data_IF_342519453203
#
_entry.id   IF_342519453203
#
_cell.length_a   1.000
_cell.length_b   1.000
_cell.length_c   1.000
_cell.angle_alpha   90.00
_cell.angle_beta   90.00
_cell.angle_gamma   90.00
#
_symmetry.space_group_name_H-M   'P 1'
#
loop_
_entity.id
_entity.type
_entity.pdbx_description
1 polymer ?
#
# COMPACT_ATOMS: atom_id res chain seq x y z
N UNK A 1 -16.89 -8.21 17.00
CA UNK A 1 -18.01 -7.62 15.76
C UNK A 1 -17.70 -6.11 16.47
N UNK A 2 -16.39 -5.44 15.59
CA UNK A 2 -16.28 -4.27 15.83
C UNK A 2 -17.38 -3.57 14.75
N UNK A 3 -18.55 -2.64 15.45
CA UNK A 3 -19.25 -1.75 14.60
C UNK A 3 -18.38 -0.49 14.64
N UNK A 4 -18.66 0.26 13.77
CA UNK A 4 -18.35 1.39 13.55
C UNK A 4 -18.01 2.16 11.97
N UNK A 5 -18.68 2.27 10.98
CA UNK A 5 -18.29 3.05 9.87
C UNK A 5 -17.11 2.85 9.04
N UNK A 6 -16.99 1.82 7.94
CA UNK A 6 -15.56 2.54 7.28
C UNK A 6 -15.74 3.10 6.30
N UNK A 7 -15.11 4.96 6.75
CA UNK A 7 -14.81 5.97 6.04
C UNK A 7 -13.56 5.58 5.24
N UNK A 8 -13.83 4.38 4.80
CA UNK A 8 -12.35 3.75 4.13
C UNK A 8 -11.19 4.27 4.72
N UNK A 9 -11.41 4.33 6.11
CA UNK A 9 -10.17 4.63 7.12
C UNK A 9 -9.48 4.17 8.32
N UNK A 10 -9.14 2.89 8.11
CA UNK A 10 -8.11 2.01 9.18
C UNK A 10 -8.03 3.11 10.50
N UNK A 11 -8.26 2.50 11.37
CA UNK A 11 -7.74 2.93 12.66
C UNK A 11 -6.22 2.98 13.24
N UNK A 12 -5.72 4.00 13.49
CA UNK A 12 -4.19 3.93 13.53
C UNK A 12 -3.58 3.69 14.92
N UNK A 13 -2.22 2.68 14.60
CA UNK A 13 -1.76 2.67 16.22
C UNK A 13 -1.64 3.81 16.82
N UNK A 14 -1.49 3.63 18.05
CA UNK A 14 -1.23 4.83 18.91
C UNK A 14 0.41 5.41 18.82
N UNK A 15 0.59 5.98 18.56
CA UNK A 15 1.93 7.11 18.39
C UNK A 15 2.31 7.41 16.93
N UNK A 16 1.39 7.59 15.93
CA UNK A 16 1.29 7.61 14.26
C UNK A 16 1.21 8.99 15.20
N UNK A 17 1.35 10.29 14.35
CA UNK A 17 0.62 11.80 13.97
C UNK A 17 -0.53 11.04 12.89
N UNK A 18 -1.87 11.32 13.61
CA UNK A 18 -2.71 10.89 12.83
C UNK A 18 -2.73 11.82 11.24
N UNK A 19 -2.50 13.04 11.26
CA UNK A 19 -2.50 13.92 10.43
C UNK A 19 -1.36 13.90 9.56
N UNK A 20 -0.25 13.24 9.69
CA UNK A 20 0.76 13.28 8.79
C UNK A 20 0.46 12.25 8.02
N UNK A 21 0.31 11.12 8.81
CA UNK A 21 -0.26 9.17 8.12
C UNK A 21 -0.91 9.32 7.16
N UNK A 22 -2.04 10.52 7.47
CA UNK A 22 -3.54 10.52 6.75
C UNK A 22 -3.02 11.00 5.54
N UNK A 23 -2.13 12.10 5.76
CA UNK A 23 -1.87 13.22 4.40
C UNK A 23 -1.02 12.74 3.24
N UNK A 24 -0.18 11.41 3.79
CA UNK A 24 0.91 10.74 3.03
C UNK A 24 -0.40 9.82 2.18
N UNK A 25 -1.34 8.67 3.09
CA UNK A 25 -1.78 8.08 2.29
C UNK A 25 -2.66 8.67 1.30
N UNK A 26 -3.43 9.84 1.19
CA UNK A 26 -4.43 10.66 0.39
C UNK A 26 -4.08 11.07 -0.90
N UNK A 27 -2.73 11.71 -0.43
CA UNK A 27 -1.38 12.12 -1.41
C UNK A 27 -0.87 10.83 -2.69
N UNK A 28 -0.73 9.47 -1.87
CA UNK A 28 -0.56 8.48 -2.41
C UNK A 28 -1.43 8.42 -3.43
N UNK A 29 -2.90 8.36 -2.89
CA UNK A 29 -3.82 7.65 -3.49
C UNK A 29 -4.32 8.90 -4.63
N UNK A 30 -4.34 10.19 -4.85
CA UNK A 30 -4.24 10.87 -5.82
C UNK A 30 -3.33 11.14 -7.20
N UNK A 31 -2.36 10.74 -6.75
CA UNK A 31 -1.00 10.14 -7.51
C UNK A 31 -1.17 9.16 -8.31
N UNK A 32 -1.96 7.98 -7.38
CA UNK A 32 -2.32 6.73 -8.13
C UNK A 32 -3.30 6.59 -8.79
N UNK A 33 -4.30 7.77 -8.19
CA UNK A 33 -5.66 7.69 -9.37
C UNK A 33 -5.07 8.54 -10.99
N UNK A 34 -4.31 9.68 -10.76
CA UNK A 34 -3.88 10.06 -11.96
C UNK A 34 -2.71 9.11 -12.83
N UNK A 35 -2.04 8.36 -12.03
CA UNK A 35 -1.34 7.41 -13.08
C UNK A 35 -2.13 5.99 -13.83
N UNK A 36 -3.41 6.16 -13.38
CA UNK A 36 -4.54 4.92 -13.73
C UNK A 36 -4.95 5.95 -15.06
N UNK A 37 -5.28 7.13 -14.71
CA UNK A 37 -5.84 7.76 -16.09
C UNK A 37 -4.70 7.74 -16.97
N UNK A 38 -3.91 7.90 -16.41
CA UNK A 38 -2.65 8.21 -17.83
C UNK A 38 -2.72 6.68 -18.46
N UNK A 39 -2.66 5.61 -17.71
CA UNK A 39 -2.49 4.56 -18.70
C UNK A 39 -3.74 4.32 -19.23
N UNK A 40 -4.88 4.44 -18.94
CA UNK A 40 -6.12 3.75 -19.50
C UNK A 40 -6.24 4.57 -20.88
N UNK A 41 -5.64 5.93 -20.87
CA UNK A 41 -5.54 6.96 -22.12
C UNK A 41 -4.48 6.46 -22.68
N UNK A 42 -3.54 5.71 -22.10
CA UNK A 42 -2.39 5.14 -22.95
C UNK A 42 -2.63 3.83 -23.40
N UNK A 43 -3.92 3.11 -22.98
CA UNK A 43 -3.69 1.40 -23.26
C UNK A 43 -2.34 0.91 -22.32
N UNK A 44 -2.13 1.30 -21.70
CA UNK A 44 -1.31 0.84 -21.07
C UNK A 44 -1.47 0.21 -19.52
N UNK A 45 -0.80 -1.06 -18.81
CA UNK A 45 -1.19 -1.38 -17.99
C UNK A 45 -0.67 -1.14 -16.46
N UNK A 46 -1.13 -1.01 -15.26
CA UNK A 46 -1.03 -0.09 -13.79
C UNK A 46 -0.12 -0.77 -13.28
N UNK A 47 0.63 -0.56 -12.63
CA UNK A 47 2.15 -1.08 -11.94
C UNK A 47 1.22 -1.95 -10.75
N UNK A 48 0.48 -1.72 -9.94
CA UNK A 48 -0.63 -2.27 -9.04
C UNK A 48 -2.25 -2.12 -9.36
N UNK A 49 -3.47 -2.96 -9.53
CA UNK A 49 -4.53 -3.53 -9.45
C UNK A 49 -4.87 -1.85 -9.31
N UNK A 50 -5.50 -1.15 -10.63
CA UNK A 50 -6.49 -0.38 -11.26
C UNK A 50 -7.70 0.03 -9.92
N UNK A 51 -8.20 -1.39 -9.33
CA UNK A 51 -9.20 -1.63 -8.78
C UNK A 51 -8.60 -0.27 -7.20
N UNK A 52 -7.86 -0.52 -6.63
CA UNK A 52 -7.58 0.91 -5.84
C UNK A 52 -7.86 2.14 -5.94
N UNK A 53 -8.21 2.66 -7.25
CA UNK A 53 -8.14 3.63 -7.75
C UNK A 53 -9.98 4.10 -7.73
N UNK A 54 -10.86 3.21 -7.25
CA UNK A 54 -11.56 3.20 -6.96
C UNK A 54 -11.91 3.99 -5.58
N UNK A 55 -11.63 4.10 -4.38
CA UNK A 55 -11.70 4.47 -3.00
C UNK A 55 -10.73 4.76 -2.04
N UNK A 56 -10.14 5.69 -1.10
CA UNK A 56 -9.18 5.26 -0.26
C UNK A 56 -9.07 4.23 0.36
N UNK A 57 -9.81 3.27 0.96
CA UNK A 57 -10.07 2.12 1.45
C UNK A 57 -9.47 1.09 0.20
N UNK A 58 -10.06 0.85 -0.99
CA UNK A 58 -9.47 -0.05 -2.01
C UNK A 58 -7.95 0.41 -1.86
N UNK A 59 -7.46 1.30 -2.16
CA UNK A 59 -5.98 1.60 -2.28
C UNK A 59 -4.92 1.56 -1.06
N UNK A 60 -5.61 1.28 0.08
CA UNK A 60 -5.56 1.18 1.47
C UNK A 60 -5.13 -0.39 1.41
N UNK A 61 -5.85 -1.54 1.17
CA UNK A 61 -5.99 -2.83 0.59
C UNK A 61 -5.17 -3.25 0.11
N UNK A 62 -5.12 -2.85 -1.55
CA UNK A 62 -3.96 -3.34 -2.65
C UNK A 62 -2.72 -2.78 -2.24
N UNK A 63 -2.60 -1.65 -1.68
CA UNK A 63 -1.01 -1.34 -1.19
C UNK A 63 -0.82 -2.48 -0.01
N UNK A 64 -1.52 -2.55 0.95
CA UNK A 64 -1.36 -3.29 1.84
C UNK A 64 -0.94 -4.97 1.54
N UNK A 65 -1.82 -5.34 0.34
CA UNK A 65 -1.23 -6.43 -0.18
C UNK A 65 0.36 -6.62 -0.70
N UNK A 66 0.57 -5.53 -1.61
CA UNK A 66 1.71 -5.12 -2.12
C UNK A 66 2.81 -4.83 -1.33
N UNK A 67 2.29 -4.26 0.06
CA UNK A 67 3.53 -4.18 1.30
C UNK A 67 4.35 -5.63 1.43
N UNK A 68 3.32 -6.60 1.68
CA UNK A 68 3.48 -8.00 1.92
C UNK A 68 4.36 -8.89 1.04
N UNK A 69 3.63 -9.02 -0.17
CA UNK A 69 3.38 -9.27 -1.48
C UNK A 69 5.20 -9.28 -2.21
N UNK A 70 5.14 -7.81 -3.11
CA UNK A 70 5.86 -6.92 -3.00
C UNK A 70 6.69 -6.22 -3.18
N UNK A 71 7.18 -5.92 -1.55
CA UNK A 71 7.42 -4.69 -0.97
C UNK A 71 8.19 -4.01 -1.48
N UNK A 72 9.26 -4.65 -2.62
CA UNK A 72 10.34 -3.49 -3.15
C UNK A 72 9.59 -2.87 -3.84
N UNK A 73 8.60 -3.39 -4.89
CA UNK A 73 7.71 -2.64 -6.07
C UNK A 73 7.11 -1.64 -5.52
N UNK A 74 6.55 -1.74 -4.22
CA UNK A 74 5.70 -0.82 -3.17
C UNK A 74 6.66 0.24 -2.83
N UNK A 75 8.14 0.11 -2.63
CA UNK A 75 8.67 0.93 -1.97
C UNK A 75 9.76 1.85 -3.22
N UNK A 76 10.11 1.42 -4.05
CA UNK A 76 10.03 1.96 -5.54
C UNK A 76 9.13 3.22 -5.85
N UNK A 77 7.81 2.72 -5.92
CA UNK A 77 6.65 3.65 -6.47
C UNK A 77 6.23 4.71 -5.49
N UNK A 78 6.17 4.01 -4.51
CA UNK A 78 5.54 5.09 -3.37
C UNK A 78 6.63 4.69 -2.24
N UNK A 79 7.31 5.62 -2.09
CA UNK A 79 8.52 5.18 -1.28
C UNK A 79 7.70 5.53 0.49
N UNK A 80 7.42 6.76 0.04
CA UNK A 80 6.81 7.75 1.50
C UNK A 80 5.34 6.94 2.13
N UNK A 81 4.55 6.29 1.11
CA UNK A 81 3.51 5.56 1.29
C UNK A 81 3.82 3.97 2.26
N UNK A 82 5.26 3.41 1.56
CA UNK A 82 5.66 1.94 1.75
C UNK A 82 6.04 2.19 3.90
N UNK A 83 6.52 3.41 3.92
CA UNK A 83 7.65 4.04 5.34
C UNK A 83 6.29 4.47 5.89
N UNK A 84 4.79 4.95 5.87
CA UNK A 84 3.61 4.73 6.49
C UNK A 84 3.25 3.47 6.90
N UNK A 85 2.94 2.37 5.93
CA UNK A 85 2.98 0.81 6.20
C UNK A 85 3.71 0.12 6.92
N UNK A 86 5.48 0.49 7.09
CA UNK A 86 6.06 0.25 7.54
C UNK A 86 6.05 0.02 8.97
N UNK A 87 5.44 1.77 9.40
CA UNK A 87 5.33 2.06 10.66
C UNK A 87 3.87 1.91 11.32
N UNK A 88 2.89 1.25 10.40
CA UNK A 88 1.71 0.84 11.04
C UNK A 88 1.52 -0.11 11.39
N UNK A 89 2.43 -1.14 10.36
CA UNK A 89 2.61 -2.44 10.72
C UNK A 89 3.70 -2.95 11.79
N UNK A 90 4.68 -1.83 11.60
CA UNK A 90 5.66 -2.32 12.31
C UNK A 90 6.57 -3.54 11.96
N UNK A 91 6.56 -3.62 10.55
CA UNK A 91 7.47 -4.42 9.86
C UNK A 91 8.25 -3.78 8.71
N UNK A 92 9.14 -4.36 8.14
CA UNK A 92 9.96 -3.86 7.15
C UNK A 92 9.97 -5.12 5.79
N UNK A 93 9.40 -5.74 5.21
CA UNK A 93 9.30 -6.90 4.17
C UNK A 93 10.56 -6.33 3.20
N UNK A 94 10.47 -5.28 2.95
CA UNK A 94 11.73 -5.11 1.76
C UNK A 94 13.26 -5.39 2.75
N UNK A 95 13.16 -5.48 3.86
CA UNK A 95 14.54 -6.07 4.18
C UNK A 95 14.80 -7.36 4.72
N UNK A 96 13.41 -7.63 5.10
CA UNK A 96 13.76 -9.14 5.47
C UNK A 96 13.62 -10.04 4.49
N UNK A 97 15.51 -10.33 4.45
CA UNK A 97 16.16 -11.76 3.49
C UNK A 97 15.26 -12.98 3.71
N UNK A 98 14.20 -13.39 2.93
CA UNK A 98 13.37 -14.45 2.95
C UNK A 98 14.40 -14.80 2.63
N UNK A 99 14.76 -16.20 3.22
CA UNK A 99 15.54 -17.50 2.81
C UNK A 99 15.41 -17.82 1.33
N UNK A 100 16.08 -17.60 0.63
CA UNK A 100 15.68 -18.09 -0.97
C UNK A 100 15.39 -19.28 -0.79
N UNK A 101 14.08 -20.28 -0.43
CA UNK A 101 13.84 -21.82 -1.04
C UNK A 101 14.14 -22.24 0.15
N UNK A 102 13.61 -22.95 0.98
CA UNK A 102 13.26 -24.51 1.53
C UNK A 102 12.64 -24.66 0.11
N UNK A 103 13.66 -24.94 -0.61
CA UNK A 103 13.75 -26.29 -1.66
C UNK A 103 13.68 -27.53 -0.85
N UNK A 104 12.98 -28.17 -0.86
CA UNK A 104 12.42 -29.61 -0.03
C UNK A 104 14.02 -30.29 -0.83
N UNK A 105 14.51 -31.25 0.30
CA UNK A 105 15.52 -32.03 0.14
C UNK A 105 14.88 -33.32 -0.37
N UNK A 106 15.26 -34.06 -1.67
CA UNK A 106 15.34 -35.17 -2.68
C UNK A 106 14.15 -35.98 -2.24
#
# INVERSE_FOLDING_TARGET
MRNGEANGRPPLPPGIPTAEWQQVLLASYDAFCAAVDRADDGGEETVFDPYAAENPGEFFAVMSEAFFETPQRLRAEFPDLYANLARFYRQDPATRMWPAGSAAPG
#
